data_IF_870852070940
#
_entry.id   IF_870852070940
#
_cell.length_a   1.000
_cell.length_b   1.000
_cell.length_c   1.000
_cell.angle_alpha   90.00
_cell.angle_beta   90.00
_cell.angle_gamma   90.00
#
_symmetry.space_group_name_H-M   'P 1'
#
loop_
_entity.id
_entity.type
_entity.pdbx_description
1 polymer ?
#
# COMPACT_ATOMS: atom_id res chain seq x y z
N UNK A 1 -29.70 7.45 19.07
CA UNK A 1 -28.50 7.92 19.50
C UNK A 1 -27.67 8.97 18.92
N UNK A 2 -28.65 10.00 19.49
CA UNK A 2 -28.55 11.73 18.71
C UNK A 2 -26.96 11.99 18.67
N UNK A 3 -26.14 11.77 17.82
CA UNK A 3 -24.76 12.55 18.00
C UNK A 3 -24.83 13.58 17.62
N UNK A 4 -25.16 14.84 18.34
CA UNK A 4 -24.95 16.43 17.90
C UNK A 4 -23.32 16.69 17.40
N UNK A 5 -23.40 15.92 16.12
CA UNK A 5 -22.37 16.64 14.97
C UNK A 5 -21.93 18.04 15.09
N UNK A 6 -20.68 18.56 15.99
CA UNK A 6 -20.37 19.71 16.02
C UNK A 6 -20.70 20.92 14.85
N UNK A 7 -21.84 22.22 14.62
CA UNK A 7 -21.56 22.51 13.46
C UNK A 7 -20.55 22.55 12.15
N UNK A 8 -19.19 22.67 12.94
CA UNK A 8 -18.25 23.09 12.16
C UNK A 8 -17.65 21.82 11.67
N UNK A 9 -18.00 20.69 12.00
CA UNK A 9 -17.77 19.53 11.34
C UNK A 9 -18.89 18.93 10.48
N UNK A 10 -19.98 19.57 9.87
CA UNK A 10 -20.90 18.84 9.47
C UNK A 10 -20.38 18.79 7.70
N UNK A 11 -19.91 19.93 7.17
CA UNK A 11 -19.16 20.28 5.72
C UNK A 11 -18.35 19.25 5.91
N UNK A 12 -17.08 18.89 6.61
CA UNK A 12 -16.05 17.80 6.17
C UNK A 12 -16.72 16.25 6.73
N UNK A 13 -17.34 16.49 7.42
CA UNK A 13 -18.58 15.10 7.41
C UNK A 13 -18.72 14.60 6.33
N UNK A 14 -19.89 15.58 5.64
CA UNK A 14 -20.30 15.13 4.21
C UNK A 14 -19.38 14.54 3.10
N UNK A 15 -18.36 15.85 3.06
CA UNK A 15 -17.42 15.31 2.42
C UNK A 15 -16.66 13.94 2.11
N UNK A 16 -16.30 13.86 3.91
CA UNK A 16 -15.49 12.38 4.09
C UNK A 16 -17.01 11.66 3.71
N UNK A 17 -18.41 11.18 4.16
CA UNK A 17 -19.03 9.97 3.30
C UNK A 17 -19.01 10.55 1.87
N UNK A 18 -19.08 11.26 1.13
CA UNK A 18 -18.91 11.15 -0.57
C UNK A 18 -17.48 10.54 -0.87
N UNK A 19 -16.83 10.60 -0.32
CA UNK A 19 -15.17 10.17 -0.82
C UNK A 19 -15.23 8.51 -0.38
N UNK A 20 -15.78 8.30 0.30
CA UNK A 20 -15.32 6.85 1.21
C UNK A 20 -16.51 6.10 0.04
N UNK A 21 -17.82 6.95 -0.14
CA UNK A 21 -18.60 6.49 -1.36
C UNK A 21 -18.25 6.05 -2.84
N UNK A 22 -17.52 7.02 -3.39
CA UNK A 22 -16.98 6.98 -4.42
C UNK A 22 -15.23 6.00 -4.41
N UNK A 23 -14.93 5.69 -3.22
CA UNK A 23 -13.55 5.15 -3.04
C UNK A 23 -15.23 3.58 -3.20
N UNK A 24 -15.46 3.58 -2.78
CA UNK A 24 -16.47 2.00 -2.42
C UNK A 24 -16.57 1.50 -3.96
N UNK A 25 -17.14 2.82 -4.94
CA UNK A 25 -17.39 2.20 -6.18
C UNK A 25 -16.41 2.54 -7.29
N UNK A 26 -15.16 3.01 -7.07
CA UNK A 26 -13.79 2.79 -7.82
C UNK A 26 -13.50 1.15 -7.28
N UNK A 27 -13.80 0.58 -6.23
CA UNK A 27 -13.15 -0.26 -5.96
C UNK A 27 -14.14 -1.68 -6.60
N UNK A 28 -15.65 -1.14 -6.11
CA UNK A 28 -16.92 -2.59 -7.17
C UNK A 28 -15.88 -2.45 -8.77
N UNK A 29 -15.33 -1.32 -9.40
CA UNK A 29 -15.66 -1.00 -10.75
C UNK A 29 -14.21 -2.02 -11.13
N UNK A 30 -13.18 -1.59 -10.18
CA UNK A 30 -11.71 -2.44 -10.14
C UNK A 30 -11.99 -4.43 -10.14
N UNK A 31 -13.09 -4.12 -9.44
CA UNK A 31 -13.17 -6.01 -8.84
C UNK A 31 -13.80 -6.76 -9.76
N UNK A 32 -14.84 -5.16 -10.93
CA UNK A 32 -15.36 -6.28 -12.01
C UNK A 32 -13.96 -5.97 -13.36
N UNK A 33 -13.87 -5.82 -12.97
CA UNK A 33 -12.45 -5.88 -14.38
C UNK A 33 -11.27 -7.48 -13.79
N UNK A 34 -11.22 -7.61 -13.02
CA UNK A 34 -10.63 -8.36 -12.01
C UNK A 34 -10.85 -9.46 -12.47
N UNK A 35 -12.74 -10.18 -12.34
CA UNK A 35 -13.20 -10.69 -12.31
C UNK A 35 -13.04 -11.57 -13.84
N UNK A 36 -13.13 -10.65 -15.08
CA UNK A 36 -13.38 -11.00 -16.18
C UNK A 36 -12.26 -11.26 -16.72
N UNK A 37 -10.64 -11.25 -16.26
CA UNK A 37 -9.85 -11.54 -16.70
C UNK A 37 -9.09 -12.84 -17.02
N UNK A 38 -8.48 -13.16 -18.13
CA UNK A 38 -8.02 -14.26 -18.14
C UNK A 38 -6.60 -14.56 -17.20
N UNK A 39 -6.72 -15.91 -16.80
CA UNK A 39 -5.96 -16.50 -15.72
C UNK A 39 -4.84 -16.10 -16.06
N UNK A 40 -3.53 -15.87 -15.36
CA UNK A 40 -2.33 -15.63 -15.70
C UNK A 40 -1.83 -17.47 -15.33
N UNK A 41 -0.76 -17.84 -16.28
CA UNK A 41 0.22 -18.96 -16.42
C UNK A 41 0.58 -18.98 -14.86
N UNK A 42 -0.17 -20.11 -13.83
CA UNK A 42 0.75 -20.38 -12.81
C UNK A 42 2.02 -20.36 -12.82
N UNK A 43 2.73 -19.60 -11.62
CA UNK A 43 3.88 -19.56 -11.22
C UNK A 43 4.43 -17.83 -11.87
N UNK A 44 3.57 -16.77 -12.48
CA UNK A 44 4.08 -15.55 -12.49
C UNK A 44 3.48 -14.75 -12.00
N UNK A 45 4.44 -14.17 -11.43
CA UNK A 45 4.73 -12.73 -10.51
C UNK A 45 4.04 -11.73 -10.99
N UNK A 46 2.99 -11.24 -10.08
CA UNK A 46 2.30 -9.71 -10.87
C UNK A 46 3.14 -9.02 -11.02
N UNK A 47 3.30 -8.35 -12.26
CA UNK A 47 4.23 -6.89 -12.36
C UNK A 47 3.54 -5.62 -11.81
N UNK A 48 3.91 -4.81 -10.40
CA UNK A 48 3.09 -3.92 -10.31
C UNK A 48 2.61 -2.92 -11.34
N UNK A 49 1.13 -2.70 -11.19
CA UNK A 49 0.69 -1.72 -12.37
C UNK A 49 -0.98 -1.39 -11.69
N UNK A 50 -2.03 -0.61 -12.74
CA UNK A 50 -3.26 -0.35 -12.73
C UNK A 50 -4.21 -1.64 -11.83
N UNK A 51 -3.75 -2.89 -11.54
CA UNK A 51 -4.13 -3.80 -11.12
C UNK A 51 -3.71 -4.54 -9.83
N UNK A 52 -2.76 -3.68 -9.55
CA UNK A 52 -1.97 -3.87 -8.24
C UNK A 52 -1.86 -2.97 -6.76
N UNK A 53 -3.70 -1.74 -7.02
CA UNK A 53 -3.89 -0.99 -6.22
C UNK A 53 -3.14 -0.65 -5.03
N UNK A 54 -3.01 -1.62 -4.29
CA UNK A 54 -2.80 -2.10 -2.76
C UNK A 54 -1.78 -1.90 -2.55
N UNK A 55 -1.01 -2.92 -3.45
CA UNK A 55 0.67 -2.93 -3.52
C UNK A 55 1.16 -1.53 -3.96
N UNK A 56 0.64 -0.36 -5.17
CA UNK A 56 1.40 0.48 -5.27
C UNK A 56 0.97 1.23 -3.99
N UNK A 57 -0.15 1.70 -3.34
CA UNK A 57 -0.18 2.29 -2.43
C UNK A 57 1.15 1.70 -0.85
N UNK A 58 1.07 0.61 -0.87
CA UNK A 58 1.92 0.21 0.09
C UNK A 58 3.29 0.40 -0.31
N UNK A 59 4.17 0.12 -1.65
CA UNK A 59 5.18 0.82 -2.41
C UNK A 59 5.54 2.12 -2.42
N UNK A 60 4.31 2.97 -2.52
CA UNK A 60 4.45 4.16 -2.05
C UNK A 60 4.86 4.67 -0.47
N UNK A 61 4.28 4.13 -0.03
CA UNK A 61 4.16 4.39 1.53
C UNK A 61 5.30 3.97 1.89
N UNK A 62 6.00 3.02 1.36
CA UNK A 62 7.38 2.17 2.10
C UNK A 62 8.44 3.04 1.32
N UNK A 63 8.32 3.71 0.10
CA UNK A 63 9.45 4.08 -0.51
C UNK A 63 9.52 5.97 0.05
N UNK A 64 8.38 6.44 0.80
CA UNK A 64 8.51 7.88 1.54
C UNK A 64 9.11 7.54 2.87
N UNK A 65 9.02 6.32 3.20
CA UNK A 65 9.67 6.05 4.65
C UNK A 65 10.92 5.82 4.93
N UNK A 66 11.49 5.47 3.38
CA UNK A 66 12.76 5.47 3.06
C UNK A 66 13.80 6.45 3.03
N UNK A 67 14.31 7.14 4.10
CA UNK A 67 15.34 8.47 3.94
C UNK A 67 16.45 8.67 4.27
N UNK A 68 17.21 7.60 4.69
CA UNK A 68 18.64 7.75 5.05
C UNK A 68 19.19 6.59 4.09
N UNK A 69 20.69 7.14 3.93
CA UNK A 69 21.18 6.02 3.01
C UNK A 69 21.72 4.84 4.32
N UNK A 70 21.48 3.89 3.51
CA UNK A 70 21.90 2.55 4.19
C UNK A 70 20.43 1.53 4.20
N UNK A 71 19.40 2.18 4.22
CA UNK A 71 18.13 1.87 5.22
C UNK A 71 17.50 0.84 4.02
N UNK A 72 17.58 0.72 2.78
CA UNK A 72 17.29 -0.21 2.02
C UNK A 72 18.01 -1.33 1.98
N UNK A 73 19.19 -1.36 2.20
CA UNK A 73 20.08 -2.57 2.96
C UNK A 73 19.21 -3.22 3.95
N UNK A 74 19.17 -2.25 5.27
CA UNK A 74 18.87 -3.21 6.45
C UNK A 74 17.22 -3.20 6.13
N UNK A 75 16.60 -2.96 5.51
CA UNK A 75 15.10 -3.23 4.82
C UNK A 75 15.43 -4.89 4.70
N UNK A 76 16.20 -4.93 3.20
CA UNK A 76 16.64 -5.76 2.48
C UNK A 76 16.83 -7.01 3.61
N UNK A 77 17.72 -7.10 4.87
CA UNK A 77 17.56 -8.00 5.78
C UNK A 77 16.71 -8.01 6.40
N UNK A 78 15.74 -7.16 6.88
CA UNK A 78 14.50 -7.48 7.62
C UNK A 78 13.47 -8.77 6.64
N UNK A 79 13.26 -8.29 5.20
CA UNK A 79 12.74 -8.87 4.15
C UNK A 79 13.29 -10.15 3.76
N UNK A 80 14.66 -10.51 4.38
CA UNK A 80 15.42 -11.88 3.68
C UNK A 80 15.95 -11.97 2.54
N UNK A 81 15.98 -10.33 1.97
CA UNK A 81 16.39 -10.46 0.50
C UNK A 81 17.59 -9.55 0.25
N UNK A 82 18.13 -9.60 -0.97
CA UNK A 82 19.80 -8.68 -1.59
C UNK A 82 18.53 -7.28 -1.47
N UNK A 83 19.61 -6.10 -1.16
CA UNK A 83 19.10 -4.54 -1.38
C UNK A 83 18.59 -4.65 -3.27
N UNK A 84 19.68 -5.11 -3.87
CA UNK A 84 19.15 -5.38 -5.36
C UNK A 84 17.73 -5.43 -5.59
N UNK A 85 16.82 -6.68 -4.75
CA UNK A 85 15.60 -7.31 -4.33
C UNK A 85 14.52 -5.69 -3.96
N UNK A 86 14.99 -5.47 -2.57
CA UNK A 86 14.42 -4.08 -2.85
C UNK A 86 13.92 -2.91 -3.42
N UNK A 87 15.02 -2.68 -4.36
CA UNK A 87 14.83 -1.84 -5.82
C UNK A 87 13.80 -2.35 -6.39
N UNK A 88 14.04 -3.30 -6.77
CA UNK A 88 13.11 -3.84 -7.65
C UNK A 88 11.59 -3.93 -7.03
N UNK A 89 11.04 -4.21 -6.00
CA UNK A 89 10.02 -4.17 -5.58
C UNK A 89 9.62 -2.72 -5.88
N UNK A 90 10.08 -2.11 -4.97
CA UNK A 90 9.92 -0.42 -4.34
C UNK A 90 10.06 0.32 -5.13
N UNK A 91 11.27 0.59 -6.16
CA UNK A 91 11.74 1.98 -6.69
C UNK A 91 11.53 1.79 -8.52
N UNK A 92 11.87 0.32 -8.74
CA UNK A 92 12.02 0.14 -10.62
C UNK A 92 10.58 -0.87 -10.83
N UNK A 93 9.55 -0.91 -9.59
CA UNK A 93 8.49 -1.49 -10.00
C UNK A 93 8.40 -3.17 -10.66
N UNK A 94 9.45 -3.31 -11.00
CA UNK A 94 9.60 -4.87 -11.92
C UNK A 94 9.51 -5.84 -10.92
N UNK A 95 9.19 -6.26 -9.73
CA UNK A 95 8.36 -7.80 -9.10
C UNK A 95 7.60 -6.94 -8.13
N UNK A 96 6.89 -7.97 -7.49
CA UNK A 96 6.19 -7.82 -6.09
C UNK A 96 6.87 -9.25 -5.55
N UNK A 97 6.95 -8.76 -4.26
CA UNK A 97 6.85 -9.53 -3.32
C UNK A 97 5.89 -10.57 -3.26
N UNK A 98 6.39 -11.77 -2.55
CA UNK A 98 5.56 -12.88 -1.84
C UNK A 98 4.87 -12.42 -0.97
N UNK A 99 3.68 -12.87 -0.59
CA UNK A 99 2.56 -12.49 0.63
C UNK A 99 3.55 -12.67 1.90
N UNK A 100 4.74 -13.02 2.42
CA UNK A 100 5.29 -13.05 3.41
C UNK A 100 6.33 -11.93 3.92
N UNK A 101 7.00 -12.02 2.33
CA UNK A 101 7.53 -10.18 2.52
C UNK A 101 6.90 -9.38 2.53
N UNK A 102 5.24 -9.01 1.81
CA UNK A 102 4.48 -7.90 1.78
C UNK A 102 4.26 -7.82 3.35
N UNK A 103 3.95 -8.88 3.94
CA UNK A 103 3.76 -8.95 5.69
C UNK A 103 4.73 -7.99 6.34
N UNK A 104 6.11 -8.77 6.23
CA UNK A 104 7.31 -8.16 6.86
C UNK A 104 7.24 -6.46 6.49
N UNK A 105 7.10 -6.24 5.33
CA UNK A 105 7.08 -4.68 4.67
C UNK A 105 6.04 -4.27 5.67
N UNK A 106 4.70 -4.67 5.63
CA UNK A 106 3.57 -3.73 6.24
C UNK A 106 3.83 -4.04 8.03
N UNK A 107 4.36 -4.40 8.56
CA UNK A 107 4.99 -4.69 9.75
C UNK A 107 6.08 -3.38 10.12
N UNK A 108 7.11 -3.91 9.07
CA UNK A 108 8.32 -2.74 9.00
C UNK A 108 7.61 -1.41 8.87
N UNK A 109 6.63 -0.72 7.74
CA UNK A 109 5.82 0.64 7.64
C UNK A 109 5.11 0.98 9.10
N UNK A 110 4.44 0.37 9.56
CA UNK A 110 3.36 0.25 10.82
C UNK A 110 4.90 0.73 12.52
N UNK A 111 5.71 0.13 12.37
CA UNK A 111 6.79 0.46 13.44
C UNK A 111 7.22 1.76 12.69
N UNK A 112 7.77 1.90 11.93
CA UNK A 112 7.78 3.24 11.37
C UNK A 112 7.14 3.99 11.47
N UNK A 113 5.75 4.65 11.89
CA UNK A 113 4.32 5.34 11.36
C UNK A 113 4.15 5.32 13.16
N UNK A 114 4.59 3.96 13.93
CA UNK A 114 4.22 4.63 15.30
C UNK A 114 5.55 5.09 16.17
N UNK A 115 7.25 4.78 15.34
CA UNK A 115 7.87 5.75 15.87
C UNK A 115 8.16 7.29 15.32
N UNK A 116 7.52 7.71 14.04
CA UNK A 116 7.46 9.02 13.88
C UNK A 116 6.52 9.66 14.51
N UNK A 117 5.49 9.20 15.40
CA UNK A 117 4.31 9.79 16.05
C UNK A 117 4.93 10.20 17.33
N UNK A 118 6.14 10.11 18.03
CA UNK A 118 6.87 10.55 19.05
C UNK A 118 7.49 11.37 18.87
N UNK A 119 7.69 12.00 18.06
CA UNK A 119 8.83 13.36 17.66
C UNK A 119 7.99 14.50 17.53
#
# INVERSE_FOLDING_TARGET
MNNSIHPKLDVPMVMADGLIEVARELTRLANAKITARRRHRRGATLRPGIDTPMWNALALAARGALRKYGEKSQLGRILGVPPQRVHEFLMSRAAMPDAERTLLLLCWLAQRRSHGAVG
#
